data_IF_522335844112
#
_entry.id   IF_522335844112
#
_cell.length_a   1.000
_cell.length_b   1.000
_cell.length_c   1.000
_cell.angle_alpha   90.00
_cell.angle_beta   90.00
_cell.angle_gamma   90.00
#
_symmetry.space_group_name_H-M   'P 1'
#
loop_
_entity.id
_entity.type
_entity.pdbx_description
1 polymer ?
#
# COMPACT_ATOMS: atom_id res chain seq x y z
N UNK A 1 -49.61 11.46 10.00
CA UNK A 1 -48.40 12.08 9.59
C UNK A 1 -47.30 11.05 10.12
N UNK A 2 -46.83 10.15 9.84
CA UNK A 2 -45.44 10.25 10.82
C UNK A 2 -44.04 11.37 11.32
N UNK A 3 -43.86 11.29 11.88
CA UNK A 3 -42.94 12.23 12.40
C UNK A 3 -41.39 12.37 11.21
N UNK A 4 -41.11 13.10 11.32
CA UNK A 4 -39.70 13.56 10.23
C UNK A 4 -38.42 12.31 10.94
N UNK A 5 -38.25 12.60 12.11
CA UNK A 5 -37.59 11.92 12.86
C UNK A 5 -37.73 10.15 12.25
N UNK A 6 -39.03 10.09 12.59
CA UNK A 6 -39.44 8.82 11.88
C UNK A 6 -39.31 7.95 11.05
N UNK A 7 -39.40 8.82 9.86
CA UNK A 7 -39.22 9.00 8.31
C UNK A 7 -38.16 8.56 8.34
N UNK A 8 -37.03 9.09 8.81
CA UNK A 8 -35.42 9.40 8.66
C UNK A 8 -35.23 7.80 9.10
N UNK A 9 -35.99 7.19 10.40
CA UNK A 9 -35.25 5.93 10.99
C UNK A 9 -35.68 4.73 10.14
N UNK A 10 -36.67 5.03 9.11
CA UNK A 10 -37.50 3.81 8.41
C UNK A 10 -36.64 3.93 7.53
N UNK A 11 -36.36 4.98 6.14
CA UNK A 11 -35.26 5.40 5.36
C UNK A 11 -33.64 4.50 5.93
N UNK A 12 -33.54 5.02 6.83
CA UNK A 12 -31.88 4.33 7.62
C UNK A 12 -31.96 2.98 7.16
N UNK A 13 -33.39 2.56 7.75
CA UNK A 13 -33.51 1.17 8.06
C UNK A 13 -33.21 0.48 6.50
N UNK A 14 -34.11 1.17 5.52
CA UNK A 14 -34.20 -0.04 4.40
C UNK A 14 -33.37 0.41 3.29
N UNK A 15 -32.63 1.43 3.44
CA UNK A 15 -31.57 1.52 2.84
C UNK A 15 -29.80 1.32 3.06
N UNK A 16 -30.16 0.93 4.26
CA UNK A 16 -29.17 0.53 5.29
C UNK A 16 -27.90 1.11 5.33
N UNK A 17 -28.56 2.91 5.56
CA UNK A 17 -27.50 3.80 5.99
C UNK A 17 -27.62 3.85 7.61
N UNK A 18 -26.80 4.55 8.15
CA UNK A 18 -27.07 5.14 9.29
C UNK A 18 -28.03 6.85 9.50
N UNK A 19 -28.52 6.65 10.56
CA UNK A 19 -30.05 8.07 10.79
C UNK A 19 -28.71 9.62 10.45
N UNK A 20 -27.50 9.63 10.79
CA UNK A 20 -26.47 10.76 10.64
C UNK A 20 -26.27 10.83 8.73
N UNK A 21 -26.47 9.72 8.45
CA UNK A 21 -26.33 9.75 6.54
C UNK A 21 -27.37 10.51 5.93
N UNK A 22 -28.61 9.98 6.55
CA UNK A 22 -29.80 10.48 6.08
C UNK A 22 -30.14 11.99 6.38
N UNK A 23 -29.68 12.34 7.63
CA UNK A 23 -29.63 13.56 8.19
C UNK A 23 -28.97 14.34 6.90
N UNK A 24 -27.40 14.18 6.98
CA UNK A 24 -26.87 14.63 6.07
C UNK A 24 -27.60 15.01 4.78
N UNK A 25 -27.70 13.77 4.35
CA UNK A 25 -28.97 13.72 2.92
C UNK A 25 -29.70 15.12 2.78
N UNK A 26 -30.54 15.01 3.66
CA UNK A 26 -31.29 15.94 3.77
C UNK A 26 -31.22 17.40 4.23
N UNK A 27 -30.01 17.74 5.24
CA UNK A 27 -29.67 19.36 5.51
C UNK A 27 -29.34 20.00 3.88
N UNK A 28 -28.72 19.30 3.05
CA UNK A 28 -28.78 19.99 1.50
C UNK A 28 -29.88 20.21 0.62
N UNK A 29 -31.13 19.66 1.19
CA UNK A 29 -32.25 19.56 0.65
C UNK A 29 -33.50 20.06 1.44
N UNK A 30 -34.17 21.06 0.60
CA UNK A 30 -35.77 21.20 1.25
C UNK A 30 -36.37 21.27 2.65
N UNK A 31 -37.56 21.59 2.46
CA UNK A 31 -38.40 21.26 3.33
C UNK A 31 -39.07 19.42 3.00
N UNK A 32 -39.29 18.13 3.40
CA UNK A 32 -39.40 17.15 3.15
C UNK A 32 -40.15 16.17 4.19
N UNK A 33 -41.26 15.79 3.42
CA UNK A 33 -42.56 15.52 4.35
C UNK A 33 -42.94 14.12 3.91
N UNK A 34 -42.52 13.27 2.93
CA UNK A 34 -42.67 12.02 2.75
C UNK A 34 -41.68 11.42 2.67
N UNK A 35 -41.73 10.38 3.13
CA UNK A 35 -40.88 8.90 2.92
C UNK A 35 -40.09 8.83 1.54
N UNK A 36 -41.05 8.80 0.65
CA UNK A 36 -40.67 9.00 -1.21
C UNK A 36 -39.32 10.40 -1.25
N UNK A 37 -39.68 11.64 -0.79
CA UNK A 37 -38.74 12.50 -0.57
C UNK A 37 -37.98 12.51 0.02
N UNK A 38 -37.48 11.89 0.98
CA UNK A 38 -35.95 11.43 1.60
C UNK A 38 -35.69 10.80 1.11
N UNK A 39 -36.17 9.21 0.77
CA UNK A 39 -35.18 8.76 -0.21
C UNK A 39 -34.53 9.21 -1.51
N UNK A 40 -35.50 9.94 -2.52
CA UNK A 40 -35.02 10.75 -3.06
C UNK A 40 -33.64 11.93 -2.94
N UNK A 41 -33.80 12.11 -1.50
CA UNK A 41 -32.67 13.45 -1.40
C UNK A 41 -31.62 12.01 -1.13
N UNK A 42 -31.51 11.29 -0.62
CA UNK A 42 -30.28 10.02 0.00
C UNK A 42 -30.08 9.70 -1.53
N UNK A 43 -30.52 8.99 -2.35
CA UNK A 43 -30.23 9.23 -3.78
C UNK A 43 -29.36 10.18 -4.37
N UNK A 44 -29.99 11.20 -4.39
CA UNK A 44 -28.80 12.83 -5.02
C UNK A 44 -27.77 12.83 -3.79
N UNK A 45 -27.97 12.73 -2.74
CA UNK A 45 -26.67 12.78 -1.73
C UNK A 45 -25.16 11.84 -2.30
N UNK A 46 -26.42 10.28 -2.45
CA UNK A 46 -25.28 8.89 -2.90
C UNK A 46 -23.99 9.24 -4.31
N UNK A 47 -24.71 9.94 -5.23
CA UNK A 47 -23.93 10.07 -6.76
C UNK A 47 -22.60 11.14 -6.53
N UNK A 48 -22.47 11.88 -5.71
CA UNK A 48 -21.36 12.57 -5.76
C UNK A 48 -20.49 11.98 -4.81
N UNK A 49 -20.86 11.76 -4.11
CA UNK A 49 -19.53 10.62 -2.92
C UNK A 49 -19.34 9.40 -3.49
N UNK A 50 -20.41 8.76 -4.18
CA UNK A 50 -19.98 7.63 -4.95
C UNK A 50 -19.37 7.54 -6.14
N UNK A 51 -19.28 9.07 -6.85
CA UNK A 51 -18.30 9.54 -8.04
C UNK A 51 -16.96 9.72 -7.42
N UNK A 52 -17.04 10.65 -5.94
CA UNK A 52 -15.37 10.52 -5.42
C UNK A 52 -15.25 9.67 -5.06
N UNK A 53 -15.64 8.60 -4.60
CA UNK A 53 -15.15 7.67 -3.88
C UNK A 53 -14.51 6.76 -4.96
N UNK A 54 -15.28 6.60 -5.73
CA UNK A 54 -14.63 5.92 -7.13
C UNK A 54 -13.17 6.52 -8.23
N UNK A 55 -13.16 7.70 -8.09
CA UNK A 55 -12.11 8.65 -7.97
C UNK A 55 -11.23 8.37 -7.18
N UNK A 56 -11.51 8.20 -5.89
CA UNK A 56 -10.30 8.35 -4.93
C UNK A 56 -10.10 6.42 -4.93
N UNK A 57 -10.99 5.54 -5.34
CA UNK A 57 -10.60 4.01 -5.66
C UNK A 57 -9.21 4.41 -6.85
N UNK A 58 -9.51 4.92 -7.78
CA UNK A 58 -9.11 4.87 -8.86
C UNK A 58 -7.39 5.35 -8.74
N UNK A 59 -7.34 6.33 -8.11
CA UNK A 59 -6.43 7.02 -7.55
C UNK A 59 -5.66 6.06 -6.92
N UNK A 60 -6.24 5.34 -6.00
CA UNK A 60 -5.52 4.37 -4.73
C UNK A 60 -4.69 3.11 -5.74
N UNK A 61 -5.77 2.79 -6.81
CA UNK A 61 -5.27 1.61 -7.54
C UNK A 61 -4.16 1.85 -8.50
N UNK A 62 -3.81 2.98 -8.86
CA UNK A 62 -2.66 3.55 -10.25
C UNK A 62 -1.53 2.94 -8.50
N UNK A 63 -1.82 4.20 -7.47
CA UNK A 63 -0.61 3.89 -6.66
C UNK A 63 0.01 2.56 -6.13
N UNK A 64 -0.90 1.83 -6.02
CA UNK A 64 -0.61 0.08 -5.78
C UNK A 64 -0.28 -0.37 -6.86
N UNK A 65 -0.34 -0.37 -8.00
CA UNK A 65 0.12 -0.78 -9.03
C UNK A 65 1.66 -0.49 -9.28
N UNK A 66 1.98 1.25 -9.19
CA UNK A 66 3.84 1.86 -8.61
C UNK A 66 4.27 1.19 -7.73
N UNK A 67 3.86 1.27 -6.85
CA UNK A 67 4.46 0.57 -5.25
C UNK A 67 4.71 -0.98 -5.57
N UNK A 68 4.06 -2.11 -6.11
CA UNK A 68 4.23 -2.66 -6.63
C UNK A 68 5.05 -3.69 -7.33
N UNK A 69 5.73 -2.50 -8.40
CA UNK A 69 6.48 -2.30 -9.65
C UNK A 69 7.71 -2.10 -8.68
N UNK A 70 7.86 -1.57 -7.84
CA UNK A 70 8.74 -0.78 -6.96
C UNK A 70 9.42 -1.53 -6.23
N UNK A 71 8.77 -3.12 -5.18
CA UNK A 71 9.05 -3.69 -4.83
C UNK A 71 9.64 -4.84 -5.34
N UNK A 72 9.18 -5.10 -6.69
CA UNK A 72 9.58 -5.65 -7.12
C UNK A 72 10.98 -6.03 -7.84
N UNK A 73 11.16 -4.22 -8.49
CA UNK A 73 12.17 -4.03 -8.62
C UNK A 73 13.73 -3.99 -7.63
N UNK A 74 13.11 -3.59 -6.11
CA UNK A 74 14.11 -3.09 -5.60
C UNK A 74 14.47 -5.20 -4.58
N UNK A 75 13.23 -5.91 -5.25
CA UNK A 75 13.59 -7.36 -4.54
C UNK A 75 14.87 -7.92 -5.51
N UNK A 76 14.20 -7.34 -6.94
CA UNK A 76 15.44 -7.98 -7.83
C UNK A 76 16.97 -7.43 -7.49
N UNK A 77 16.95 -6.27 -7.33
CA UNK A 77 18.45 -5.30 -6.76
C UNK A 77 18.90 -6.17 -5.52
N UNK A 78 18.36 -6.69 -4.26
CA UNK A 78 18.54 -6.98 -3.36
C UNK A 78 19.07 -8.40 -3.80
N UNK A 79 18.39 -9.41 -4.53
CA UNK A 79 18.77 -11.07 -4.91
C UNK A 79 20.08 -10.41 -5.62
N UNK A 80 20.31 -9.61 -6.37
CA UNK A 80 21.58 -9.19 -7.13
C UNK A 80 22.51 -9.13 -6.68
N UNK A 81 22.58 -7.45 -5.69
CA UNK A 81 23.59 -7.71 -4.54
C UNK A 81 24.08 -8.92 -3.94
N UNK A 82 22.94 -9.84 -3.33
CA UNK A 82 23.40 -10.99 -2.50
C UNK A 82 23.96 -11.63 -3.21
N UNK A 83 23.74 -12.12 -4.38
CA UNK A 83 24.51 -13.20 -5.19
C UNK A 83 25.98 -12.77 -5.49
N UNK A 84 25.97 -11.49 -6.03
CA UNK A 84 27.55 -10.49 -6.23
C UNK A 84 28.36 -10.99 -5.02
N UNK A 85 27.70 -10.57 -3.59
CA UNK A 85 28.57 -10.70 -2.70
C UNK A 85 29.40 -12.21 -2.48
N UNK A 86 28.28 -13.10 -2.42
CA UNK A 86 28.16 -14.94 -2.34
C UNK A 86 28.64 -15.07 -3.34
N UNK A 87 28.62 -14.92 -4.48
CA UNK A 87 29.26 -15.81 -5.69
C UNK A 87 30.78 -15.32 -6.38
N UNK A 88 30.78 -13.52 -6.34
CA UNK A 88 31.79 -13.02 -6.75
C UNK A 88 33.28 -12.48 -5.36
N UNK A 89 32.55 -11.96 -4.75
CA UNK A 89 33.13 -10.48 -3.62
C UNK A 89 34.26 -12.03 -2.85
N UNK A 90 32.95 -12.38 -2.00
CA UNK A 90 33.74 -13.72 -0.60
C UNK A 90 34.85 -14.31 -1.42
N UNK A 91 33.83 -15.47 -2.42
CA UNK A 91 35.01 -16.38 -3.01
C UNK A 91 36.55 -15.67 -3.35
N UNK A 92 36.40 -14.39 -4.12
CA UNK A 92 37.93 -13.79 -5.24
C UNK A 92 38.26 -13.30 -3.38
N UNK A 93 37.77 -12.39 -3.14
CA UNK A 93 38.65 -11.86 -1.52
C UNK A 93 39.49 -13.28 -0.93
N UNK A 94 38.79 -14.41 -0.51
CA UNK A 94 39.22 -15.38 0.10
C UNK A 94 40.44 -16.11 -0.79
N UNK A 95 40.32 -16.24 -1.65
CA UNK A 95 41.49 -16.94 -3.11
C UNK A 95 42.52 -15.79 -2.86
N UNK A 96 42.27 -14.41 -2.83
CA UNK A 96 43.09 -13.34 -2.98
C UNK A 96 44.08 -13.66 -1.34
N UNK A 97 43.40 -13.81 -0.49
CA UNK A 97 44.09 -13.90 0.83
C UNK A 97 45.24 -15.07 1.18
N UNK A 98 44.51 -16.66 0.57
CA UNK A 98 45.41 -17.81 0.62
C UNK A 98 46.39 -17.65 -0.07
N UNK A 99 46.30 -16.76 -1.19
CA UNK A 99 47.38 -16.94 -2.12
C UNK A 99 48.83 -15.92 -1.86
N UNK A 100 48.11 -14.50 -1.12
CA UNK A 100 48.91 -14.16 -0.13
C UNK A 100 49.75 -14.79 0.98
N UNK A 101 48.84 -15.23 1.84
CA UNK A 101 49.63 -16.46 2.75
C UNK A 101 50.40 -16.99 2.83
N UNK A 102 50.28 -17.92 1.35
CA UNK A 102 50.71 -19.02 1.06
C UNK A 102 52.63 -18.54 0.44
N UNK A 103 52.76 -17.18 0.01
CA UNK A 103 53.56 -16.32 -1.07
C UNK A 103 54.79 -15.78 0.59
N UNK A 104 53.82 -15.34 1.86
CA UNK A 104 53.88 -15.18 2.81
C UNK A 104 55.01 -16.26 3.07
N UNK A 105 54.46 -17.66 3.30
CA UNK A 105 55.00 -18.62 3.81
C UNK A 105 56.37 -19.11 2.94
N UNK A 106 56.44 -19.27 1.86
CA UNK A 106 57.51 -19.15 1.06
C UNK A 106 58.60 -18.01 1.34
N UNK A 107 57.89 -16.80 1.24
CA UNK A 107 58.97 -15.76 1.92
C UNK A 107 59.72 -16.23 3.20
N UNK A 108 59.08 -16.45 4.33
CA UNK A 108 59.55 -16.44 5.38
C UNK A 108 60.70 -17.72 5.54
N UNK A 109 60.37 -19.10 4.51
CA UNK A 109 61.36 -19.79 4.38
C UNK A 109 62.37 -19.88 3.57
N UNK A 110 62.68 -18.99 2.81
CA UNK A 110 64.06 -18.37 2.15
C UNK A 110 64.70 -17.41 3.22
N UNK A 111 64.04 -16.99 4.38
CA UNK A 111 65.09 -16.25 5.23
C UNK A 111 66.32 -16.62 5.90
N UNK A 112 67.16 -16.15 6.74
CA UNK A 112 68.66 -16.61 6.66
C UNK A 112 68.33 -17.29 8.24
N UNK A 113 67.84 -17.12 8.81
CA UNK A 113 67.01 -17.86 10.05
C UNK A 113 66.54 -19.08 10.28
N UNK A 114 65.53 -19.70 9.06
CA UNK A 114 64.58 -20.43 8.87
C UNK A 114 65.21 -22.02 8.47
N UNK A 115 66.53 -22.10 8.76
CA UNK A 115 67.63 -23.30 8.43
C UNK A 115 67.54 -23.70 10.12
#
# INVERSE_FOLDING_TARGET
>A
MASKEQLIKEVAQEIKWTQADVKRALDGYGDVHTKEDILACCLRFAGPELKKRNYQIGSLKKVSKNDQEIIKQLTEQLINTQNFFQNQMVPTLKATITAQAERIEELLKQMPWAS
#
